data_IF_546523252395
#
_entry.id   IF_546523252395
#
_cell.length_a   1.000
_cell.length_b   1.000
_cell.length_c   1.000
_cell.angle_alpha   90.00
_cell.angle_beta   90.00
_cell.angle_gamma   90.00
#
_symmetry.space_group_name_H-M   'P 1'
#
loop_
_entity.id
_entity.type
_entity.pdbx_description
1 polymer ?
#
# COMPACT_ATOMS: atom_id res chain seq x y z
N UNK A 1 14.39 25.37 15.78
CA UNK A 1 14.63 24.77 14.44
C UNK A 1 13.40 23.86 14.33
N UNK A 2 12.86 24.69 12.91
CA UNK A 2 11.53 23.99 12.73
C UNK A 2 11.90 22.35 12.01
N UNK A 3 10.84 21.53 13.09
CA UNK A 3 11.09 19.56 12.74
C UNK A 3 9.89 19.84 12.05
N UNK A 4 10.45 19.80 10.39
CA UNK A 4 9.29 19.43 9.56
C UNK A 4 9.26 18.02 9.41
N UNK A 5 7.70 17.22 9.28
CA UNK A 5 7.28 15.77 8.55
C UNK A 5 7.01 15.71 7.22
N UNK A 6 7.38 14.90 6.77
CA UNK A 6 6.89 14.81 5.46
C UNK A 6 6.18 13.97 4.78
N UNK A 7 4.70 14.00 4.75
CA UNK A 7 3.68 12.71 4.43
C UNK A 7 3.64 12.58 3.23
N UNK A 8 3.45 11.35 2.80
CA UNK A 8 3.36 10.88 1.44
C UNK A 8 2.09 9.71 1.66
N UNK A 9 0.96 10.25 0.76
CA UNK A 9 0.11 9.18 1.34
C UNK A 9 -0.55 8.17 0.25
N UNK A 10 -0.52 6.91 0.10
CA UNK A 10 -0.80 6.08 -0.71
C UNK A 10 -2.24 5.76 -1.00
N UNK A 11 -2.65 5.29 -1.65
CA UNK A 11 -3.94 4.54 -1.85
C UNK A 11 -4.35 3.25 -1.00
N UNK A 12 -3.39 2.70 -0.51
CA UNK A 12 -3.17 0.95 0.04
C UNK A 12 -2.67 1.56 1.72
N UNK A 13 -3.73 0.97 2.19
CA UNK A 13 -3.77 0.97 3.96
C UNK A 13 -3.56 -0.21 4.30
N UNK A 14 -3.86 -0.67 5.66
CA UNK A 14 -3.88 -1.75 6.57
C UNK A 14 -5.00 -2.82 6.54
N UNK A 15 -5.83 -1.94 5.58
CA UNK A 15 -6.94 -2.88 5.06
C UNK A 15 -6.38 -3.89 3.54
N UNK A 16 -5.57 -3.81 3.09
CA UNK A 16 -5.02 -3.91 1.87
C UNK A 16 -3.59 -4.76 2.31
N UNK A 17 -2.91 -4.03 3.22
CA UNK A 17 -1.61 -4.92 3.54
C UNK A 17 -1.91 -5.16 5.06
N UNK A 18 -2.69 -6.14 5.34
CA UNK A 18 -3.21 -6.04 6.95
C UNK A 18 -1.72 -6.80 8.10
N UNK A 19 -0.44 -7.41 7.11
CA UNK A 19 0.12 -7.69 8.30
C UNK A 19 1.01 -6.79 8.59
N UNK A 20 1.18 -5.51 7.97
CA UNK A 20 2.19 -4.68 8.00
C UNK A 20 1.81 -3.80 9.47
N UNK A 21 0.19 -4.35 9.78
CA UNK A 21 -0.01 -3.40 10.79
C UNK A 21 -0.23 -4.25 12.22
N UNK A 22 -0.81 -5.69 11.58
CA UNK A 22 -1.15 -6.53 12.57
C UNK A 22 0.13 -7.45 13.43
N UNK A 23 0.93 -7.40 12.51
CA UNK A 23 2.19 -8.51 12.86
C UNK A 23 3.77 -7.51 12.71
N UNK A 24 3.88 -6.30 13.03
CA UNK A 24 5.17 -5.45 12.55
C UNK A 24 5.53 -6.10 11.42
N UNK A 25 5.14 -6.57 10.03
CA UNK A 25 5.53 -7.00 9.57
C UNK A 25 6.60 -6.39 8.37
N UNK A 26 7.85 -6.36 8.19
CA UNK A 26 8.68 -5.42 7.12
C UNK A 26 8.42 -5.71 5.49
N UNK A 27 8.15 -4.78 4.51
CA UNK A 27 7.89 -4.80 3.41
C UNK A 27 8.93 -4.13 2.90
N UNK A 28 9.66 -4.70 1.91
CA UNK A 28 10.28 -3.33 1.47
C UNK A 28 10.21 -2.27 0.22
N UNK A 29 9.97 -0.87 0.48
CA UNK A 29 9.25 0.08 -0.11
C UNK A 29 10.40 0.81 -1.19
N UNK A 30 9.71 1.16 -2.19
CA UNK A 30 10.79 1.96 -3.27
C UNK A 30 9.49 2.36 -3.77
N UNK A 31 10.19 3.34 -4.90
CA UNK A 31 9.06 4.69 -5.85
C UNK A 31 9.26 4.01 -7.11
N UNK A 32 8.53 2.94 -7.65
CA UNK A 32 8.93 2.21 -9.11
C UNK A 32 8.85 3.16 -10.17
N UNK A 33 8.43 3.98 -9.85
CA UNK A 33 8.19 4.85 -11.21
C UNK A 33 9.46 5.76 -11.30
N UNK A 34 10.29 5.88 -10.04
CA UNK A 34 11.34 6.28 -10.20
C UNK A 34 12.49 5.75 -9.60
N UNK A 35 12.67 4.37 -9.77
CA UNK A 35 13.40 3.48 -9.33
C UNK A 35 15.29 3.09 -9.88
N UNK A 36 15.26 4.26 -10.44
CA UNK A 36 17.21 4.20 -10.74
C UNK A 36 17.32 5.77 -10.09
N UNK A 37 16.85 6.55 -9.64
CA UNK A 37 16.74 8.00 -8.69
C UNK A 37 17.16 7.11 -7.23
N UNK A 38 18.05 8.55 -6.25
CA UNK A 38 18.73 8.38 -5.21
C UNK A 38 17.18 8.18 -4.36
N UNK A 39 17.26 7.40 -3.44
CA UNK A 39 16.01 7.72 -1.98
C UNK A 39 16.29 7.94 -1.30
N UNK A 40 16.70 9.44 -0.80
CA UNK A 40 17.37 10.28 -0.01
C UNK A 40 16.78 11.14 0.76
N UNK A 41 15.20 11.02 0.77
CA UNK A 41 14.31 11.64 1.43
C UNK A 41 13.97 11.22 2.43
N UNK A 42 13.76 11.38 3.50
CA UNK A 42 13.09 10.72 4.97
C UNK A 42 11.31 11.16 4.65
N UNK A 43 10.74 10.23 4.74
CA UNK A 43 9.65 10.42 4.92
C UNK A 43 8.56 9.32 5.71
N UNK A 44 7.30 10.36 6.12
CA UNK A 44 6.28 9.27 6.65
C UNK A 44 5.08 8.89 5.59
N UNK A 45 5.08 7.34 5.49
CA UNK A 45 3.94 6.86 4.07
C UNK A 45 2.87 6.24 5.04
N UNK A 46 1.36 7.06 4.78
CA UNK A 46 0.38 6.61 5.51
C UNK A 46 -0.79 6.25 4.19
N UNK A 47 -1.64 5.44 4.69
CA UNK A 47 -2.70 4.99 3.86
C UNK A 47 -4.03 5.64 3.97
N UNK A 48 -5.05 5.68 3.19
CA UNK A 48 -6.12 6.66 3.04
C UNK A 48 -7.34 6.06 3.83
N UNK A 49 -7.14 5.45 5.11
CA UNK A 49 -8.46 5.62 5.70
C UNK A 49 -8.67 6.59 6.31
N UNK A 50 -9.87 6.59 6.85
CA UNK A 50 -10.43 7.63 8.11
C UNK A 50 -9.91 7.56 9.23
N UNK A 51 -8.55 6.64 9.65
CA UNK A 51 -8.03 6.38 10.92
C UNK A 51 -6.69 6.40 11.21
N UNK A 52 -6.77 7.65 12.83
CA UNK A 52 -4.92 7.94 12.55
C UNK A 52 -4.32 6.91 12.82
N UNK A 53 -4.71 5.30 12.99
CA UNK A 53 -3.48 4.29 12.67
C UNK A 53 -2.99 3.69 11.33
N UNK A 54 -4.07 4.13 10.18
CA UNK A 54 -3.30 4.00 9.17
C UNK A 54 -1.77 5.14 8.32
N UNK A 55 -0.90 4.56 9.01
CA UNK A 55 0.29 4.37 8.56
C UNK A 55 1.33 3.29 8.64
N UNK A 56 2.38 3.41 7.80
CA UNK A 56 2.89 2.42 7.71
C UNK A 56 4.11 2.75 9.17
N UNK A 57 4.04 1.83 10.00
CA UNK A 57 5.29 1.97 11.19
C UNK A 57 6.51 1.17 11.47
N UNK A 58 6.77 0.14 9.91
CA UNK A 58 7.51 -0.67 9.84
C UNK A 58 8.76 -0.02 8.93
N UNK A 59 8.96 0.96 8.89
CA UNK A 59 9.86 1.68 8.15
C UNK A 59 11.77 1.32 8.14
N UNK A 60 12.58 1.85 7.63
CA UNK A 60 13.96 1.42 6.90
C UNK A 60 14.26 2.33 8.63
N UNK A 61 14.00 3.08 8.91
CA UNK A 61 14.38 3.75 10.18
C UNK A 61 13.38 4.33 11.06
N UNK A 62 13.00 3.08 12.44
CA UNK A 62 11.38 3.32 12.81
C UNK A 62 10.71 3.04 12.19
N UNK A 63 9.79 4.44 11.97
CA UNK A 63 8.48 4.87 11.61
C UNK A 63 9.12 5.79 10.44
N UNK A 64 9.87 6.12 9.71
CA UNK A 64 10.34 7.02 8.23
C UNK A 64 10.88 5.66 7.34
N UNK A 65 10.86 6.56 6.07
CA UNK A 65 10.83 5.27 5.28
C UNK A 65 11.48 6.39 4.05
N UNK A 66 12.48 5.79 3.40
CA UNK A 66 13.17 6.92 2.06
C UNK A 66 12.99 6.30 0.74
N UNK A 67 12.23 7.86 0.03
CA UNK A 67 11.79 8.04 -1.03
C UNK A 67 13.02 9.34 -2.04
N UNK A 68 13.16 8.99 -3.02
CA UNK A 68 13.65 10.29 -3.93
C UNK A 68 12.83 11.60 -3.51
N UNK A 69 13.67 12.23 -2.98
CA UNK A 69 13.12 13.57 -2.74
C UNK A 69 12.34 14.54 -4.07
N UNK A 70 12.25 14.06 -5.58
CA UNK A 70 11.52 14.03 -6.59
C UNK A 70 10.43 13.53 -6.39
N UNK A 71 9.79 12.65 -5.70
CA UNK A 71 8.45 11.98 -5.58
C UNK A 71 7.26 12.79 -5.43
N UNK A 72 6.77 12.58 -6.31
CA UNK A 72 4.92 13.76 -6.64
C UNK A 72 3.89 12.40 -7.01
N UNK A 73 2.89 13.30 -6.52
CA UNK A 73 1.43 12.33 -6.58
C UNK A 73 1.03 12.07 -7.82
N UNK A 74 1.13 10.73 -8.43
CA UNK A 74 0.65 9.88 -9.48
C UNK A 74 2.21 9.24 -9.54
N UNK A 75 3.17 8.88 -8.44
CA UNK A 75 4.22 8.10 -8.55
C UNK A 75 3.40 7.11 -8.40
N UNK A 76 4.34 5.46 -8.63
CA UNK A 76 3.93 4.76 -7.64
C UNK A 76 4.64 3.75 -7.04
N UNK A 77 4.13 3.65 -6.10
CA UNK A 77 5.29 3.11 -4.99
C UNK A 77 5.04 1.38 -4.66
N UNK A 78 6.20 0.44 -4.92
CA UNK A 78 6.01 -0.68 -4.64
C UNK A 78 6.39 -1.43 -3.36
N UNK A 79 5.84 -2.14 -2.65
CA UNK A 79 6.03 -3.35 -1.59
C UNK A 79 6.51 -4.86 -2.16
N UNK A 80 7.83 -4.77 -1.77
CA UNK A 80 8.34 -6.11 -2.39
C UNK A 80 7.74 -7.18 -0.94
N UNK A 81 7.86 -8.52 -1.72
CA UNK A 81 7.39 -9.91 -0.78
C UNK A 81 6.43 -9.86 -0.14
N UNK A 82 5.28 -9.03 -0.82
CA UNK A 82 3.81 -9.02 -0.40
C UNK A 82 2.95 -10.39 -1.15
N UNK A 83 3.18 -11.14 -1.15
CA UNK A 83 2.95 -12.57 -1.96
C UNK A 83 2.43 -13.52 -1.24
N UNK A 84 2.20 -13.78 0.59
CA UNK A 84 1.53 -14.74 1.03
C UNK A 84 1.11 -13.96 2.22
N UNK A 85 -0.11 -14.32 2.77
CA UNK A 85 -0.99 -13.48 3.52
C UNK A 85 -1.41 -12.41 3.42
N UNK A 86 -1.59 -11.97 2.62
CA UNK A 86 -1.59 -10.24 1.80
C UNK A 86 -3.49 -10.54 1.14
N UNK A 87 -3.85 -11.52 0.63
CA UNK A 87 -4.97 -11.23 0.24
C UNK A 87 -6.02 -11.68 0.82
N UNK A 88 -6.27 -12.93 1.28
CA UNK A 88 -7.15 -13.08 2.12
C UNK A 88 -7.50 -12.09 3.73
N UNK A 89 -6.57 -11.82 4.04
CA UNK A 89 -6.68 -11.09 4.86
C UNK A 89 -7.05 -9.29 4.60
N UNK A 90 -7.20 -9.27 3.57
CA UNK A 90 -7.89 -8.02 3.34
C UNK A 90 -9.23 -7.36 3.96
N UNK A 91 -9.88 -6.74 3.84
CA UNK A 91 -11.13 -5.87 4.83
C UNK A 91 -11.78 -4.85 3.63
N UNK A 92 -12.65 -5.03 3.73
CA UNK A 92 -13.59 -4.11 2.98
C UNK A 92 -13.85 -2.47 4.35
N UNK A 93 -13.14 -2.25 5.19
CA UNK A 93 -13.08 -0.98 6.43
C UNK A 93 -13.33 0.23 5.30
N UNK A 94 -14.07 1.21 6.14
CA UNK A 94 -14.35 2.55 5.20
C UNK A 94 -14.66 2.23 4.23
N UNK A 95 -15.34 0.76 4.00
CA UNK A 95 -16.25 0.28 2.27
C UNK A 95 -15.43 0.90 1.40
N UNK A 96 -13.74 0.10 1.83
CA UNK A 96 -12.54 0.73 0.50
C UNK A 96 -12.96 -0.82 -0.66
N UNK A 97 -12.74 -1.17 -1.15
CA UNK A 97 -12.60 -3.00 -1.97
C UNK A 97 -11.35 -3.02 -1.70
N UNK A 98 -11.39 -4.66 -1.47
CA UNK A 98 -10.06 -5.64 -1.74
C UNK A 98 -9.63 -5.44 -3.32
N UNK A 99 -8.39 -5.72 -3.14
CA UNK A 99 -8.13 -5.11 -4.56
C UNK A 99 -8.39 -6.14 -5.47
N UNK A 100 -7.98 -5.56 -6.94
CA UNK A 100 -7.65 -6.58 -7.80
C UNK A 100 -6.62 -7.74 -7.91
N UNK A 101 -6.14 -8.53 -8.64
CA UNK A 101 -4.71 -8.91 -8.63
C UNK A 101 -4.69 -9.26 -10.17
N UNK A 102 -3.21 -9.11 -10.76
CA UNK A 102 -2.94 -9.32 -12.13
C UNK A 102 -1.77 -10.64 -11.39
N UNK A 103 -1.43 -11.94 -12.70
CA UNK A 103 -0.73 -12.58 -12.82
C UNK A 103 0.21 -12.02 -13.85
N UNK A 104 1.64 -12.36 -13.90
CA UNK A 104 2.57 -12.26 -15.13
C UNK A 104 2.57 -13.81 -15.14
N UNK A 105 2.55 -14.13 -16.20
CA UNK A 105 2.76 -15.91 -16.32
C UNK A 105 4.84 -15.95 -16.93
N UNK A 106 4.24 -17.07 -17.15
CA UNK A 106 5.75 -17.68 -17.33
C UNK A 106 6.61 -17.07 -18.73
N UNK A 107 5.61 -16.89 -19.79
CA UNK A 107 5.96 -15.98 -20.99
C UNK A 107 6.21 -14.67 -20.72
N UNK A 108 5.47 -13.95 -19.57
CA UNK A 108 5.50 -12.61 -19.31
C UNK A 108 4.83 -12.01 -19.64
N UNK A 109 3.41 -12.93 -20.32
CA UNK A 109 1.94 -11.91 -20.38
C UNK A 109 1.68 -11.80 -19.30
N UNK A 110 1.07 -10.34 -18.73
CA UNK A 110 -0.12 -10.17 -17.95
C UNK A 110 -1.50 -10.38 -18.09
N UNK A 111 -2.52 -10.91 -16.74
CA UNK A 111 -3.85 -10.97 -17.21
C UNK A 111 -4.37 -10.80 -15.89
N UNK A 112 -5.13 -10.29 -15.47
CA UNK A 112 -6.41 -10.35 -14.42
C UNK A 112 -6.94 -11.78 -14.08
N UNK A 113 -6.62 -12.06 -12.40
CA UNK A 113 -7.23 -13.30 -11.85
C UNK A 113 -7.46 -13.14 -11.03
N UNK A 114 -7.82 -11.45 -10.40
CA UNK A 114 -8.58 -11.08 -9.01
C UNK A 114 -9.26 -10.28 -9.40
N UNK A 115 -11.16 -9.66 -9.62
CA UNK A 115 -11.08 -8.10 -9.78
C UNK A 115 -11.02 -7.35 -8.71
N UNK A 116 -11.41 -6.41 -8.46
CA UNK A 116 -11.36 -5.29 -7.72
C UNK A 116 -13.30 -5.50 -6.77
N UNK A 117 -12.93 -5.52 -6.12
CA UNK A 117 -14.73 -5.60 -5.37
C UNK A 117 -15.46 -4.47 -6.04
N UNK A 118 -16.37 -4.18 -6.62
CA UNK A 118 -17.18 -3.20 -6.74
C UNK A 118 -18.39 -2.54 -5.71
N UNK A 119 -18.57 -1.52 -6.33
CA UNK A 119 -19.79 -1.21 -5.08
C UNK A 119 -20.74 -2.34 -4.86
N UNK A 120 -21.58 -2.73 -6.13
CA UNK A 120 -22.68 -3.78 -5.81
C UNK A 120 -21.69 -5.20 -5.04
N UNK A 121 -20.66 -5.89 -5.15
CA UNK A 121 -20.07 -6.69 -4.22
C UNK A 121 -20.04 -6.65 -2.75
N UNK A 122 -20.13 -4.68 -2.73
CA UNK A 122 -19.90 -4.61 -0.80
C UNK A 122 -21.31 -5.14 -0.46
N UNK A 123 -22.44 -4.43 -1.19
CA UNK A 123 -24.08 -4.60 -0.79
C UNK A 123 -24.78 -5.73 -1.10
N UNK A 124 -24.62 -6.43 -1.63
CA UNK A 124 -25.28 -7.68 -2.46
C UNK A 124 -25.45 -9.00 -0.88
N UNK A 125 -24.49 -8.03 0.32
CA UNK A 125 -24.79 -9.42 1.74
C UNK A 125 -25.74 -8.65 2.32
N UNK A 126 -26.37 -7.44 2.09
CA UNK A 126 -27.39 -7.17 3.23
C UNK A 126 -28.56 -7.38 2.73
N UNK A 127 -29.65 -7.94 3.66
CA UNK A 127 -30.69 -7.93 3.58
C UNK A 127 -31.50 -6.27 3.72
N UNK A 128 -31.98 -5.43 2.79
CA UNK A 128 -32.78 -4.08 2.71
C UNK A 128 -33.62 -4.30 1.58
#
# INVERSE_FOLDING_TARGET
MECHVEWKFVDAGYSVLSDSQHFDWFFYVYNASRMTAAHDAWIKLAGPLCDGGDYFHMGVKGEEFLLPKETHVGDIVAFLDAGAYTIESQTVYNNRPRTGVVMIDKNGETRLIRREDSYEDMVKYDIY
#
